data_IF_051212359327
#
_entry.id   IF_051212359327
#
_cell.length_a   1.000
_cell.length_b   1.000
_cell.length_c   1.000
_cell.angle_alpha   90.00
_cell.angle_beta   90.00
_cell.angle_gamma   90.00
#
_symmetry.space_group_name_H-M   'P 1'
#
loop_
_entity.id
_entity.type
_entity.pdbx_description
1 polymer ?
#
# COMPACT_ATOMS: atom_id res chain seq x y z
N UNK A 1 -29.06 21.43 16.92
CA UNK A 1 -27.69 22.52 17.36
C UNK A 1 -26.95 20.98 16.95
N UNK A 2 -27.23 19.59 17.09
CA UNK A 2 -25.86 18.80 16.80
C UNK A 2 -25.49 18.95 15.61
N UNK A 3 -26.06 18.73 14.14
CA UNK A 3 -25.75 18.52 13.12
C UNK A 3 -24.69 20.29 12.55
N UNK A 4 -25.09 21.24 12.98
CA UNK A 4 -24.34 22.77 12.88
C UNK A 4 -23.24 22.42 13.75
N UNK A 5 -23.22 21.86 14.91
CA UNK A 5 -21.80 21.79 15.40
C UNK A 5 -20.91 20.25 14.66
N UNK A 6 -21.66 19.45 14.23
CA UNK A 6 -20.54 18.70 13.30
C UNK A 6 -20.14 19.00 12.14
N UNK A 7 -21.23 20.05 11.63
CA UNK A 7 -20.33 20.16 10.30
C UNK A 7 -19.16 21.62 10.56
N UNK A 8 -19.73 22.17 11.67
CA UNK A 8 -18.64 22.91 11.98
C UNK A 8 -17.08 22.45 12.50
N UNK A 9 -17.37 20.90 13.29
CA UNK A 9 -16.15 20.54 13.94
C UNK A 9 -15.46 19.75 12.02
N UNK A 10 -16.35 19.36 11.36
CA UNK A 10 -15.25 18.96 9.93
C UNK A 10 -15.17 20.11 9.18
N UNK A 11 -15.70 20.95 8.95
CA UNK A 11 -15.36 22.26 8.91
C UNK A 11 -13.54 22.91 9.14
N UNK A 12 -13.76 23.08 10.55
CA UNK A 12 -12.64 22.95 11.11
C UNK A 12 -11.37 21.72 11.19
N UNK A 13 -11.81 20.91 11.27
CA UNK A 13 -10.67 19.82 11.26
C UNK A 13 -10.26 19.77 9.47
N UNK A 14 -10.98 19.79 8.16
CA UNK A 14 -10.66 20.20 7.20
C UNK A 14 -10.08 21.15 6.61
N UNK A 15 -9.88 22.27 7.58
CA UNK A 15 -9.12 23.49 7.32
C UNK A 15 -7.73 23.22 8.29
N UNK A 16 -7.76 22.62 9.49
CA UNK A 16 -6.70 22.07 9.68
C UNK A 16 -5.81 21.33 8.77
N UNK A 17 -6.16 20.49 8.33
CA UNK A 17 -5.53 19.12 7.03
C UNK A 17 -5.36 20.01 6.29
N UNK A 18 -5.91 21.00 5.60
CA UNK A 18 -5.49 21.62 4.66
C UNK A 18 -3.89 22.36 5.17
N UNK A 19 -4.06 23.45 5.79
CA UNK A 19 -3.13 23.69 6.71
C UNK A 19 -2.04 23.19 7.18
N UNK A 20 -2.22 21.89 7.22
CA UNK A 20 -1.23 20.72 7.83
C UNK A 20 -0.45 20.34 6.89
N UNK A 21 -1.70 19.76 5.81
CA UNK A 21 -0.89 19.68 4.37
C UNK A 21 0.15 20.64 4.07
N UNK A 22 -0.02 21.95 3.89
CA UNK A 22 0.77 22.79 3.47
C UNK A 22 1.87 22.95 3.86
N UNK A 23 1.87 22.99 5.39
CA UNK A 23 2.91 23.56 6.12
C UNK A 23 4.08 22.57 6.40
N UNK A 24 3.74 20.37 5.59
CA UNK A 24 3.85 19.39 5.82
C UNK A 24 4.48 19.25 4.52
N UNK A 25 4.39 20.19 3.22
CA UNK A 25 4.36 19.75 2.00
C UNK A 25 5.97 19.68 2.31
N UNK A 26 6.10 18.66 0.84
CA UNK A 26 7.62 17.69 0.73
C UNK A 26 8.03 19.66 0.21
N UNK A 27 9.71 18.91 0.08
CA UNK A 27 10.54 20.90 -0.17
C UNK A 27 10.84 20.24 -1.21
N UNK A 28 10.53 18.98 -2.01
CA UNK A 28 10.77 18.59 -3.86
C UNK A 28 12.50 19.15 -3.66
N UNK A 29 13.20 18.38 -2.91
CA UNK A 29 15.10 18.37 -2.75
C UNK A 29 15.41 17.31 -3.56
N UNK A 30 16.11 17.44 -4.29
CA UNK A 30 16.41 16.20 -5.16
C UNK A 30 17.67 15.76 -4.38
N UNK A 31 17.24 14.36 -4.33
CA UNK A 31 18.13 13.08 -3.69
C UNK A 31 18.93 12.70 -4.63
N UNK A 32 20.16 12.80 -3.54
CA UNK A 32 21.13 11.75 -5.16
C UNK A 32 20.57 10.33 -4.97
N UNK A 33 20.60 9.78 -6.04
CA UNK A 33 20.15 8.40 -6.78
C UNK A 33 21.02 7.74 -5.74
N UNK A 34 20.88 6.79 -4.87
CA UNK A 34 21.36 5.74 -3.24
C UNK A 34 22.39 4.86 -4.88
N UNK A 35 23.46 4.33 -4.61
CA UNK A 35 24.79 3.24 -5.11
C UNK A 35 23.71 2.60 -6.08
N UNK A 36 23.01 1.34 -5.29
CA UNK A 36 21.99 0.19 -6.24
C UNK A 36 21.06 0.51 -6.83
N UNK A 37 21.13 1.99 -7.03
CA UNK A 37 19.89 2.31 -8.20
C UNK A 37 20.76 3.40 -9.52
N UNK A 38 22.21 3.28 -8.89
CA UNK A 38 23.25 3.98 -9.82
C UNK A 38 23.52 3.08 -10.72
N UNK A 39 24.05 3.97 -11.36
CA UNK A 39 24.86 3.21 -13.12
C UNK A 39 26.41 3.37 -12.69
N UNK A 40 27.49 3.01 -13.47
CA UNK A 40 29.07 3.01 -12.73
C UNK A 40 29.13 4.69 -13.48
N UNK A 41 28.36 5.83 -14.42
CA UNK A 41 28.21 7.03 -14.75
C UNK A 41 27.71 7.84 -13.16
N UNK A 42 27.10 7.54 -11.93
CA UNK A 42 26.37 7.74 -11.18
C UNK A 42 24.99 8.54 -11.60
N UNK A 43 24.10 8.23 -12.71
CA UNK A 43 23.17 8.20 -13.17
C UNK A 43 22.05 7.57 -12.73
N UNK A 44 20.86 7.22 -12.54
CA UNK A 44 19.96 6.38 -12.39
C UNK A 44 20.38 4.94 -13.42
N UNK A 45 20.07 3.86 -12.98
CA UNK A 45 20.05 2.63 -13.33
C UNK A 45 19.08 3.11 -14.97
N UNK A 46 19.50 2.63 -16.26
CA UNK A 46 18.38 2.91 -17.35
C UNK A 46 18.02 0.96 -17.71
N UNK A 47 17.04 0.87 -17.42
CA UNK A 47 15.68 -0.34 -18.29
C UNK A 47 15.82 -0.05 -19.99
N UNK A 48 16.06 -1.46 -20.33
CA UNK A 48 15.21 -1.37 -21.41
C UNK A 48 14.25 -2.52 -21.70
N UNK A 49 13.56 -2.35 -23.03
CA UNK A 49 13.18 -3.65 -22.85
C UNK A 49 13.62 -4.56 -24.19
N UNK A 50 13.33 -5.93 -23.71
CA UNK A 50 13.96 -7.19 -24.55
C UNK A 50 12.74 -8.23 -24.36
N UNK A 51 13.08 -9.12 -25.71
CA UNK A 51 12.58 -10.38 -25.48
C UNK A 51 13.69 -11.13 -25.48
N UNK A 52 13.30 -13.11 -25.56
CA UNK A 52 13.91 -13.87 -25.21
C UNK A 52 13.68 -14.25 -27.03
N UNK A 53 15.14 -14.64 -27.65
CA UNK A 53 15.02 -14.94 -28.92
C UNK A 53 15.29 -16.82 -28.93
N UNK A 54 15.93 -17.14 -28.30
CA UNK A 54 16.10 -18.58 -27.71
C UNK A 54 17.24 -18.99 -26.55
N UNK A 55 17.03 -20.22 -26.09
CA UNK A 55 17.37 -20.35 -24.61
C UNK A 55 17.90 -22.04 -24.45
N UNK A 56 19.25 -22.10 -24.31
CA UNK A 56 20.13 -23.22 -24.53
C UNK A 56 20.95 -23.56 -23.48
N UNK A 57 21.66 -24.99 -22.90
CA UNK A 57 22.30 -25.06 -21.45
C UNK A 57 23.54 -25.54 -22.48
N UNK A 58 24.61 -24.44 -22.22
CA UNK A 58 26.33 -24.38 -22.67
C UNK A 58 27.11 -24.29 -21.12
N UNK A 59 28.01 -24.26 -21.88
CA UNK A 59 29.19 -23.90 -20.51
C UNK A 59 28.81 -22.59 -20.07
N UNK A 60 29.16 -22.30 -18.99
CA UNK A 60 29.49 -20.89 -18.15
C UNK A 60 30.59 -20.46 -18.62
N UNK A 61 30.50 -19.21 -18.12
CA UNK A 61 32.01 -17.91 -18.76
C UNK A 61 31.92 -17.50 -20.20
N UNK A 62 31.09 -17.23 -21.11
CA UNK A 62 31.19 -16.47 -22.10
C UNK A 62 31.41 -15.57 -22.60
N UNK A 63 32.38 -14.71 -22.75
CA UNK A 63 33.01 -13.60 -23.46
C UNK A 63 31.69 -12.37 -23.39
N UNK A 64 30.73 -12.66 -24.35
CA UNK A 64 29.52 -12.41 -24.36
C UNK A 64 28.61 -12.19 -23.76
N UNK A 65 28.67 -12.35 -22.68
CA UNK A 65 27.87 -12.05 -21.53
C UNK A 65 27.63 -11.06 -21.25
N UNK A 66 26.28 -11.06 -21.42
CA UNK A 66 25.84 -8.88 -21.22
C UNK A 66 26.60 -8.05 -22.32
N UNK A 67 27.49 -8.77 -23.41
CA UNK A 67 27.71 -7.74 -24.37
C UNK A 67 26.65 -7.50 -25.81
N UNK A 68 26.44 -6.18 -26.28
CA UNK A 68 26.24 -5.81 -27.18
C UNK A 68 26.46 -6.97 -28.82
N UNK A 69 25.84 -7.96 -29.11
CA UNK A 69 26.40 -8.87 -29.94
C UNK A 69 26.29 -7.96 -31.55
N UNK A 70 27.39 -8.05 -32.19
CA UNK A 70 27.48 -8.23 -33.35
C UNK A 70 27.89 -9.27 -34.39
N UNK A 71 28.27 -9.98 -33.80
CA UNK A 71 28.20 -11.47 -34.25
C UNK A 71 27.43 -12.62 -33.74
N UNK A 72 27.81 -13.99 -33.79
CA UNK A 72 27.61 -15.05 -33.21
C UNK A 72 28.21 -15.04 -32.07
N UNK A 73 27.31 -15.18 -30.51
CA UNK A 73 28.24 -15.59 -29.49
C UNK A 73 29.28 -16.67 -29.22
N UNK A 74 31.00 -15.95 -28.68
CA UNK A 74 31.75 -16.29 -28.50
C UNK A 74 31.34 -17.66 -27.45
N UNK A 75 31.96 -18.60 -27.93
CA UNK A 75 31.94 -19.80 -26.93
C UNK A 75 32.72 -19.84 -25.56
N UNK A 76 32.22 -20.40 -24.80
CA UNK A 76 32.70 -20.13 -22.99
C UNK A 76 34.21 -20.88 -23.06
N UNK A 77 34.97 -20.78 -22.50
CA UNK A 77 36.59 -21.83 -22.14
C UNK A 77 35.51 -23.06 -21.92
N UNK A 78 36.80 -24.38 -22.29
CA UNK A 78 36.34 -25.81 -21.45
C UNK A 78 36.51 -25.62 -20.11
N UNK A 79 35.42 -26.44 -19.22
CA UNK A 79 35.97 -26.13 -18.08
C UNK A 79 34.84 -25.80 -16.83
N UNK A 80 34.07 -25.09 -17.42
CA UNK A 80 33.05 -24.00 -17.00
C UNK A 80 32.12 -24.97 -16.45
N UNK A 81 31.43 -24.62 -15.43
CA UNK A 81 29.81 -24.99 -14.97
C UNK A 81 28.64 -24.95 -16.03
N UNK A 82 27.72 -26.10 -15.88
CA UNK A 82 26.72 -25.34 -17.01
C UNK A 82 25.87 -24.33 -16.96
N UNK A 83 25.63 -23.52 -17.43
CA UNK A 83 24.55 -22.52 -17.23
C UNK A 83 23.39 -22.56 -18.29
N UNK A 84 22.59 -21.82 -18.23
CA UNK A 84 21.39 -21.49 -19.30
C UNK A 84 21.77 -19.70 -20.05
N UNK A 85 22.13 -20.23 -21.74
CA UNK A 85 22.90 -19.26 -22.01
C UNK A 85 21.03 -18.44 -22.90
N UNK A 86 20.85 -17.37 -22.73
CA UNK A 86 19.68 -16.89 -23.00
C UNK A 86 20.19 -15.87 -24.10
N UNK A 87 19.73 -15.72 -25.57
CA UNK A 87 19.81 -14.62 -26.62
C UNK A 87 18.55 -13.80 -26.63
N UNK A 88 18.74 -12.79 -26.31
CA UNK A 88 17.47 -11.48 -25.82
C UNK A 88 17.75 -10.76 -27.22
N UNK A 89 16.87 -10.10 -27.69
CA UNK A 89 16.67 -9.09 -28.96
C UNK A 89 16.15 -8.09 -27.61
N UNK A 90 16.79 -7.03 -28.03
CA UNK A 90 16.92 -5.12 -27.39
C UNK A 90 15.82 -4.77 -28.23
N UNK A 91 14.67 -4.37 -27.44
CA UNK A 91 13.64 -3.66 -28.36
C UNK A 91 13.45 -2.24 -27.91
N UNK A 92 14.44 -1.68 -27.48
CA UNK A 92 14.17 -0.23 -26.85
C UNK A 92 15.68 0.42 -26.74
N UNK A 93 15.86 1.76 -26.34
CA UNK A 93 17.12 2.25 -26.30
C UNK A 93 18.16 2.46 -27.21
N UNK A 94 19.32 2.88 -27.16
CA UNK A 94 20.17 3.06 -28.11
C UNK A 94 20.70 2.03 -28.84
N UNK A 95 20.47 0.58 -28.53
CA UNK A 95 20.84 -0.73 -28.99
C UNK A 95 19.46 -1.36 -29.78
N UNK A 96 18.76 -0.53 -29.73
CA UNK A 96 17.45 -1.04 -30.54
C UNK A 96 17.74 -2.06 -31.41
N UNK A 97 17.38 -3.64 -31.94
CA UNK A 97 17.66 -4.36 -32.98
C UNK A 97 18.79 -4.60 -32.58
N UNK A 98 19.22 -4.91 -31.89
CA UNK A 98 21.07 -5.14 -31.70
C UNK A 98 20.35 -6.73 -30.35
N UNK A 99 21.22 -7.71 -30.66
CA UNK A 99 21.02 -8.56 -29.27
C UNK A 99 22.00 -9.13 -28.35
N UNK A 100 21.38 -9.32 -27.27
CA UNK A 100 22.50 -9.79 -26.04
C UNK A 100 22.30 -10.97 -25.78
N UNK A 101 23.36 -11.41 -25.25
CA UNK A 101 23.21 -13.19 -24.20
C UNK A 101 23.34 -13.21 -22.93
N UNK A 102 22.62 -13.16 -22.20
CA UNK A 102 22.71 -13.66 -21.14
C UNK A 102 23.07 -15.22 -20.36
N UNK A 103 23.44 -15.00 -18.97
CA UNK A 103 23.54 -16.74 -18.63
C UNK A 103 23.31 -16.55 -17.26
N UNK A 104 22.91 -17.74 -16.87
CA UNK A 104 21.79 -18.07 -15.54
C UNK A 104 22.49 -19.33 -15.05
N UNK A 105 22.91 -19.39 -14.27
CA UNK A 105 23.92 -20.44 -13.33
C UNK A 105 22.62 -21.43 -13.31
N UNK A 106 21.67 -21.84 -13.30
CA UNK A 106 20.26 -22.93 -13.17
C UNK A 106 19.83 -23.16 -11.93
N UNK A 107 20.43 -22.17 -10.71
CA UNK A 107 20.16 -22.45 -9.42
C UNK A 107 18.88 -22.15 -8.66
N UNK A 108 18.70 -22.24 -7.54
CA UNK A 108 17.50 -21.60 -6.73
C UNK A 108 17.21 -20.27 -6.93
N UNK A 109 16.20 -19.62 -7.38
CA UNK A 109 16.39 -18.04 -7.31
C UNK A 109 16.64 -17.56 -8.53
N UNK A 110 17.50 -18.46 -9.69
CA UNK A 110 17.65 -17.70 -10.78
C UNK A 110 16.52 -17.56 -11.82
N UNK A 111 15.93 -16.59 -12.55
CA UNK A 111 14.97 -16.26 -13.67
C UNK A 111 14.97 -17.99 -14.51
N UNK A 112 13.98 -18.10 -14.81
CA UNK A 112 13.67 -19.52 -16.16
C UNK A 112 13.20 -18.48 -17.32
N UNK A 113 13.93 -18.20 -18.22
CA UNK A 113 13.33 -17.08 -19.37
C UNK A 113 12.83 -18.61 -20.35
N UNK A 114 11.33 -18.35 -20.72
CA UNK A 114 11.25 -18.88 -21.80
C UNK A 114 11.10 -18.10 -23.55
N UNK A 115 11.40 -19.00 -24.65
CA UNK A 115 11.22 -18.75 -25.85
C UNK A 115 10.18 -17.57 -25.86
N UNK A 116 10.07 -16.03 -26.37
CA UNK A 116 8.98 -15.41 -26.40
C UNK A 116 8.60 -14.22 -25.26
N UNK A 117 9.31 -14.70 -23.75
CA UNK A 117 9.12 -13.68 -23.01
C UNK A 117 9.58 -12.42 -23.12
N UNK A 118 9.08 -11.46 -22.62
CA UNK A 118 9.15 -9.60 -22.63
C UNK A 118 9.75 -9.92 -21.43
N UNK A 119 10.89 -8.82 -21.54
CA UNK A 119 12.08 -8.71 -20.12
C UNK A 119 12.18 -7.00 -19.84
N UNK A 120 12.69 -6.51 -19.14
CA UNK A 120 13.39 -5.58 -18.99
C UNK A 120 14.74 -6.17 -18.21
N UNK A 121 15.57 -5.24 -19.18
CA UNK A 121 17.58 -5.65 -19.30
C UNK A 121 18.04 -4.32 -18.46
N UNK A 122 18.85 -4.51 -17.92
CA UNK A 122 19.37 -3.09 -17.10
C UNK A 122 20.56 -2.47 -18.06
N UNK A 123 20.90 -1.46 -18.68
CA UNK A 123 22.05 -1.51 -19.67
C UNK A 123 23.10 -0.41 -18.38
N UNK A 124 24.12 -1.11 -18.50
CA UNK A 124 24.98 -0.71 -17.59
C UNK A 124 26.21 0.06 -18.37
N UNK A 125 27.12 1.32 -18.73
CA UNK A 125 28.25 1.75 -19.27
C UNK A 125 29.55 2.11 -18.15
N UNK A 126 30.45 1.00 -18.62
CA UNK A 126 31.96 0.99 -17.70
C UNK A 126 32.55 2.29 -18.40
N UNK A 127 33.56 1.92 -17.20
CA UNK A 127 35.00 3.39 -17.64
C UNK A 127 35.05 3.44 -18.99
N UNK A 128 35.00 2.47 -19.72
CA UNK A 128 35.62 2.36 -21.02
C UNK A 128 34.78 2.67 -22.10
N UNK A 129 33.40 3.03 -21.71
CA UNK A 129 32.38 3.50 -22.65
C UNK A 129 31.53 1.97 -23.34
N UNK A 130 31.64 0.90 -22.81
CA UNK A 130 31.68 -0.71 -23.54
C UNK A 130 30.24 -0.57 -22.52
N UNK A 131 29.01 -1.31 -23.25
CA UNK A 131 27.51 -1.25 -22.82
C UNK A 131 27.85 -2.73 -22.80
N UNK A 132 27.45 -3.16 -21.31
CA UNK A 132 26.28 -4.39 -21.16
C UNK A 132 25.44 -4.06 -20.83
N UNK A 133 24.73 -5.54 -20.79
CA UNK A 133 23.26 -5.59 -20.02
C UNK A 133 23.22 -6.65 -18.92
N UNK A 134 22.24 -6.81 -18.32
CA UNK A 134 21.91 -8.34 -17.14
C UNK A 134 20.19 -7.82 -17.34
N UNK A 135 20.17 -8.82 -16.57
CA UNK A 135 18.62 -8.86 -16.53
C UNK A 135 18.03 -8.41 -15.14
N UNK A 136 16.96 -7.16 -15.29
CA UNK A 136 16.41 -6.78 -14.35
C UNK A 136 15.20 -7.27 -14.42
N UNK A 137 14.38 -7.75 -14.85
CA UNK A 137 12.81 -8.64 -14.19
C UNK A 137 12.40 -8.85 -15.82
N UNK A 138 10.92 -8.97 -15.18
CA UNK A 138 10.45 -9.63 -16.51
C UNK A 138 9.43 -8.78 -16.68
N UNK A 139 8.97 -8.26 -17.94
CA UNK A 139 8.03 -7.25 -18.48
C UNK A 139 6.42 -7.62 -18.00
N UNK A 140 5.68 -6.75 -17.21
CA UNK A 140 4.52 -7.17 -16.56
C UNK A 140 3.32 -6.08 -16.94
N UNK A 141 4.08 -4.97 -17.88
CA UNK A 141 2.97 -3.96 -17.83
C UNK A 141 1.54 -4.46 -18.51
N UNK A 142 1.37 -5.37 -19.81
CA UNK A 142 0.34 -6.02 -20.16
C UNK A 142 -0.52 -6.64 -19.27
N UNK A 143 0.09 -8.21 -18.25
CA UNK A 143 -0.60 -8.57 -17.60
C UNK A 143 -1.38 -7.38 -16.60
N UNK A 144 -0.65 -6.70 -16.22
CA UNK A 144 -0.79 -5.81 -14.92
C UNK A 144 -1.85 -4.76 -15.14
N UNK A 145 -1.98 -4.32 -16.88
CA UNK A 145 -3.16 -3.56 -17.16
C UNK A 145 -4.17 -4.33 -17.81
N UNK A 146 -4.58 -5.22 -17.87
CA UNK A 146 -5.33 -6.84 -17.76
C UNK A 146 -6.15 -6.88 -16.45
N UNK A 147 -4.90 -6.94 -15.99
CA UNK A 147 -6.06 -6.96 -14.24
C UNK A 147 -6.34 -6.00 -13.88
N UNK A 148 -6.08 -4.65 -14.05
CA UNK A 148 -6.52 -3.40 -13.34
C UNK A 148 -7.46 -3.18 -14.48
N UNK A 149 -8.08 -3.23 -15.81
CA UNK A 149 -8.91 -3.44 -16.62
C UNK A 149 -10.04 -4.45 -16.09
N UNK A 150 -9.60 -5.69 -16.13
CA UNK A 150 -10.95 -6.59 -15.53
C UNK A 150 -11.10 -5.75 -14.20
N UNK A 151 -10.71 -5.50 -12.92
CA UNK A 151 -10.65 -5.17 -12.17
C UNK A 151 -11.88 -4.19 -11.94
N UNK A 152 -11.73 -3.16 -12.42
CA UNK A 152 -12.55 -1.93 -13.16
C UNK A 152 -13.75 -2.06 -13.75
N UNK A 153 -13.52 -3.03 -14.75
CA UNK A 153 -14.94 -3.48 -15.44
C UNK A 153 -15.61 -4.13 -14.57
N UNK A 154 -15.57 -4.93 -13.72
CA UNK A 154 -16.52 -5.67 -12.63
C UNK A 154 -16.58 -4.35 -11.54
N UNK A 155 -15.98 -3.57 -11.15
CA UNK A 155 -16.75 -3.08 -10.25
C UNK A 155 -17.34 -1.92 -10.44
N UNK A 156 -17.13 -1.51 -11.64
CA UNK A 156 -18.39 -0.47 -12.63
C UNK A 156 -19.51 -1.48 -12.94
N UNK A 157 -19.35 -2.47 -13.40
CA UNK A 157 -20.52 -3.46 -13.54
C UNK A 157 -21.76 -3.39 -12.54
N UNK A 158 -21.07 -4.02 -11.42
CA UNK A 158 -21.96 -5.03 -10.53
C UNK A 158 -22.16 -3.30 -9.37
N UNK A 159 -21.14 -2.50 -9.35
CA UNK A 159 -21.51 -0.88 -8.27
C UNK A 159 -21.93 0.23 -9.32
N UNK A 160 -22.16 -0.37 -10.10
CA UNK A 160 -22.40 1.19 -11.32
C UNK A 160 -22.01 2.49 -11.10
N UNK A 161 -22.12 3.58 -10.92
CA UNK A 161 -21.76 5.21 -10.95
C UNK A 161 -21.05 4.95 -9.27
N UNK A 162 -21.42 4.23 -8.26
CA UNK A 162 -20.58 4.17 -6.97
C UNK A 162 -19.40 3.46 -6.89
N UNK A 163 -19.41 2.41 -7.98
CA UNK A 163 -17.82 2.02 -8.52
C UNK A 163 -16.96 2.36 -8.89
N UNK A 164 -17.44 3.31 -10.33
CA UNK A 164 -16.71 4.17 -10.88
C UNK A 164 -16.23 5.25 -9.83
N UNK A 165 -17.17 5.94 -9.11
CA UNK A 165 -16.49 6.96 -7.88
C UNK A 165 -15.60 6.12 -7.34
N UNK A 166 -15.78 5.07 -6.38
CA UNK A 166 -15.04 4.57 -5.58
C UNK A 166 -13.67 4.60 -6.28
N UNK A 167 -13.10 3.74 -7.51
CA UNK A 167 -12.27 3.59 -8.69
C UNK A 167 -11.21 5.01 -8.21
N UNK A 168 -12.34 6.15 -8.83
CA UNK A 168 -11.34 7.45 -8.89
C UNK A 168 -10.81 7.74 -7.34
N UNK A 169 -11.80 7.34 -6.07
CA UNK A 169 -11.22 7.29 -5.16
C UNK A 169 -9.77 6.82 -4.56
N UNK A 170 -9.60 5.75 -5.40
CA UNK A 170 -8.49 4.88 -5.16
C UNK A 170 -7.08 5.71 -5.70
N UNK A 171 -7.80 6.37 -6.72
CA UNK A 171 -6.36 7.07 -7.50
C UNK A 171 -6.39 8.07 -6.65
N UNK A 172 -7.27 9.28 -6.44
CA UNK A 172 -7.24 10.06 -5.63
C UNK A 172 -6.23 9.37 -4.36
N UNK A 173 -6.18 8.30 -3.36
CA UNK A 173 -5.15 8.02 -2.32
C UNK A 173 -3.84 7.68 -2.70
N UNK A 174 -3.83 7.65 -4.03
CA UNK A 174 -2.72 6.90 -3.95
C UNK A 174 -1.70 8.16 -4.69
N UNK A 175 -2.43 9.05 -5.17
CA UNK A 175 -2.08 10.38 -5.50
C UNK A 175 -1.40 11.24 -4.21
N UNK A 176 -2.20 11.33 -2.82
CA UNK A 176 -1.97 11.84 -2.27
C UNK A 176 -0.81 10.45 -1.37
N UNK A 177 -0.76 9.85 -1.27
CA UNK A 177 0.67 9.26 -0.98
C UNK A 177 1.75 9.39 -2.00
N UNK A 178 1.86 9.39 -2.89
CA UNK A 178 2.75 9.28 -3.71
C UNK A 178 3.32 10.82 -3.90
N UNK A 179 2.73 11.90 -3.91
CA UNK A 179 2.57 13.46 -4.41
C UNK A 179 3.11 14.11 -2.73
N UNK A 180 2.82 13.39 -1.52
CA UNK A 180 2.71 14.01 -0.60
C UNK A 180 3.26 13.31 0.64
N UNK A 181 2.94 12.40 1.24
CA UNK A 181 3.19 11.50 2.12
C UNK A 181 4.26 11.11 2.13
N UNK A 182 4.86 10.50 0.99
CA UNK A 182 5.99 9.78 0.39
C UNK A 182 7.02 10.78 0.46
N UNK A 183 6.92 11.78 -0.41
CA UNK A 183 8.26 13.17 -0.24
C UNK A 183 8.38 14.07 0.93
N UNK A 184 7.38 13.49 1.96
CA UNK A 184 7.44 14.27 3.30
C UNK A 184 8.32 13.53 4.25
N UNK A 185 8.08 12.25 4.03
CA UNK A 185 8.60 11.04 4.67
C UNK A 185 9.94 11.39 4.61
N UNK A 186 10.29 11.40 3.18
CA UNK A 186 11.69 11.40 2.68
C UNK A 186 12.05 12.73 3.23
N UNK A 187 11.70 13.46 2.91
CA UNK A 187 12.10 15.12 3.57
C UNK A 187 12.60 14.97 5.22
N UNK A 188 12.23 13.85 5.40
CA UNK A 188 12.72 13.99 7.58
C UNK A 188 11.53 14.26 8.84
N UNK A 189 10.25 14.63 7.68
CA UNK A 189 9.06 15.39 8.47
C UNK A 189 8.35 14.48 9.70
N UNK A 190 7.61 14.46 10.66
CA UNK A 190 7.26 13.69 11.48
C UNK A 190 6.49 12.88 10.97
N UNK A 191 6.62 11.69 11.03
CA UNK A 191 5.45 10.57 10.10
C UNK A 191 4.11 10.93 11.10
N UNK A 192 3.79 10.95 12.55
CA UNK A 192 2.43 11.67 12.70
C UNK A 192 1.74 12.13 12.17
N UNK A 193 2.29 13.17 12.17
CA UNK A 193 1.00 14.80 11.42
C UNK A 193 1.35 14.13 9.88
N UNK A 194 2.47 13.49 9.75
CA UNK A 194 2.31 13.45 8.14
C UNK A 194 1.24 12.55 7.55
N UNK A 195 1.55 11.42 8.16
CA UNK A 195 0.26 9.79 8.23
C UNK A 195 -1.14 10.48 8.62
N UNK A 196 -1.12 11.04 9.51
CA UNK A 196 -2.99 11.97 9.91
C UNK A 196 -3.34 12.52 8.78
N UNK A 197 -2.35 13.75 8.09
CA UNK A 197 -2.59 14.48 7.25
C UNK A 197 -3.46 14.01 5.89
N UNK A 198 -2.48 13.17 5.64
CA UNK A 198 -2.34 12.28 4.08
C UNK A 198 -3.88 11.40 4.90
N UNK A 199 -3.77 10.72 5.66
CA UNK A 199 -5.29 9.74 6.30
C UNK A 199 -6.26 10.71 5.88
N UNK A 200 -6.51 11.98 6.66
CA UNK A 200 -7.92 12.35 6.71
C UNK A 200 -8.13 12.94 5.50
N UNK A 201 -6.88 13.80 4.67
CA UNK A 201 -7.07 13.90 3.43
C UNK A 201 -7.79 13.04 2.31
N UNK A 202 -7.01 11.73 2.28
CA UNK A 202 -7.77 10.64 1.68
C UNK A 202 -9.49 10.04 2.15
N UNK A 203 -9.49 10.50 3.48
CA UNK A 203 -10.87 10.31 3.90
C UNK A 203 -12.13 11.36 3.61
N UNK A 204 -11.22 12.81 3.72
CA UNK A 204 -12.67 14.04 3.34
C UNK A 204 -13.09 13.58 0.96
N UNK A 205 -11.39 12.86 0.90
CA UNK A 205 -11.77 12.85 -0.29
C UNK A 205 -12.65 11.96 -1.00
N UNK A 206 -12.23 10.61 -0.81
CA UNK A 206 -13.20 9.51 -0.77
C UNK A 206 -14.13 9.01 -0.43
N UNK A 207 -14.91 9.56 1.18
CA UNK A 207 -16.08 8.83 1.48
C UNK A 207 -16.88 10.40 1.00
N UNK A 208 -16.28 11.49 0.62
CA UNK A 208 -17.83 12.31 -0.04
C UNK A 208 -17.83 11.86 -1.58
N UNK A 209 -16.72 11.78 -1.90
CA UNK A 209 -16.60 11.04 -3.82
C UNK A 209 -17.86 9.91 -3.67
N UNK A 210 -17.56 9.24 -3.23
CA UNK A 210 -17.91 7.95 -3.22
C UNK A 210 -19.78 7.93 -2.40
N UNK A 211 -19.72 8.55 -1.47
CA UNK A 211 -21.39 8.56 -0.75
C UNK A 211 -22.21 9.97 -0.95
N UNK A 212 -21.28 11.08 -1.37
CA UNK A 212 -21.97 12.23 -1.65
C UNK A 212 -21.91 12.75 -0.19
N UNK A 213 -22.20 14.22 -0.21
CA UNK A 213 -22.38 15.03 1.18
C UNK A 213 -23.94 15.11 1.76
N UNK A 214 -23.66 14.62 2.98
CA UNK A 214 -24.67 14.12 4.12
C UNK A 214 -25.08 14.07 5.00
N UNK A 215 -25.95 14.00 5.71
CA UNK A 215 -25.50 13.71 7.34
C UNK A 215 -24.84 12.63 7.94
N UNK A 216 -25.62 11.52 6.92
CA UNK A 216 -25.28 10.08 7.17
C UNK A 216 -23.28 10.20 7.03
N UNK A 217 -23.32 10.61 5.61
CA UNK A 217 -21.70 10.91 5.50
C UNK A 217 -20.61 11.20 6.26
N UNK A 218 -21.00 12.58 6.55
CA UNK A 218 -20.51 13.50 7.75
C UNK A 218 -20.28 12.52 9.47
N UNK A 219 -21.53 12.05 9.39
CA UNK A 219 -21.04 10.99 10.77
C UNK A 219 -20.29 9.96 10.80
N UNK A 220 -20.19 9.28 9.52
CA UNK A 220 -19.30 8.56 8.81
C UNK A 220 -17.50 9.11 9.24
N UNK A 221 -17.27 10.09 8.63
CA UNK A 221 -15.95 10.61 8.49
C UNK A 221 -15.89 11.57 9.57
N UNK A 222 -16.48 11.89 10.44
CA UNK A 222 -16.23 11.97 12.08
C UNK A 222 -16.02 10.87 12.79
N UNK A 223 -16.65 9.90 12.63
CA UNK A 223 -16.72 8.84 13.09
C UNK A 223 -14.90 8.08 12.92
N UNK A 224 -14.66 7.87 11.22
CA UNK A 224 -13.96 7.45 10.53
C UNK A 224 -12.36 8.44 11.18
N UNK A 225 -12.36 9.51 11.44
CA UNK A 225 -11.22 10.55 11.96
C UNK A 225 -11.32 10.50 12.98
N UNK A 226 -12.43 10.06 14.51
CA UNK A 226 -11.96 9.71 15.52
C UNK A 226 -11.32 8.66 16.00
N UNK A 227 -11.75 7.62 15.32
CA UNK A 227 -10.84 6.17 14.83
C UNK A 227 -9.27 6.17 14.23
N UNK A 228 -9.31 7.21 13.20
CA UNK A 228 -8.05 6.90 12.99
C UNK A 228 -7.13 7.68 14.31
N UNK A 229 -7.06 8.45 14.49
CA UNK A 229 -6.73 9.71 15.82
C UNK A 229 -6.05 8.19 16.86
N UNK A 230 -7.54 7.22 17.63
CA UNK A 230 -7.16 6.64 18.03
C UNK A 230 -6.42 5.42 17.93
N UNK A 231 -6.38 4.96 16.47
CA UNK A 231 -5.10 3.77 15.61
C UNK A 231 -3.97 4.93 15.59
N UNK A 232 -3.64 5.96 15.55
CA UNK A 232 -2.52 6.55 15.30
C UNK A 232 -1.77 6.83 16.59
N UNK A 233 -2.43 6.90 17.57
CA UNK A 233 -1.80 6.55 19.39
C UNK A 233 -1.93 5.32 19.81
N UNK A 234 -2.52 4.07 19.60
CA UNK A 234 -2.41 3.24 19.79
C UNK A 234 -1.14 2.21 19.11
N UNK A 235 -1.07 2.98 17.47
CA UNK A 235 0.48 2.33 16.55
C UNK A 235 1.54 2.90 17.20
N UNK A 236 0.86 4.37 18.06
CA UNK A 236 2.28 4.75 18.89
C UNK A 236 3.11 4.00 20.27
N UNK A 237 2.19 4.13 21.08
CA UNK A 237 1.77 3.08 21.94
C UNK A 237 2.82 1.59 21.49
N UNK A 238 1.66 1.02 20.65
CA UNK A 238 2.61 -0.45 20.22
C UNK A 238 4.01 -0.33 19.84
N UNK A 239 4.25 0.62 19.13
CA UNK A 239 5.80 0.84 18.46
C UNK A 239 6.72 0.92 20.44
N UNK A 240 6.37 2.07 20.73
CA UNK A 240 7.21 2.12 22.30
C UNK A 240 7.12 1.10 23.35
N UNK A 241 5.69 0.20 23.64
CA UNK A 241 6.13 -0.68 24.34
C UNK A 241 6.39 -1.76 24.02
N UNK A 242 6.39 -2.27 22.64
CA UNK A 242 7.12 -3.73 22.27
C UNK A 242 8.44 -3.22 21.37
N UNK A 243 9.37 -2.19 21.87
CA UNK A 243 10.33 -1.96 20.87
C UNK A 243 10.93 -1.97 19.63
N UNK A 244 9.48 -1.71 18.66
CA UNK A 244 10.07 -2.02 17.41
C UNK A 244 10.66 -1.01 16.55
N UNK A 245 11.70 -1.80 16.19
CA UNK A 245 12.37 -0.58 14.92
C UNK A 245 11.83 -0.42 13.83
N UNK A 246 11.27 -1.63 13.36
CA UNK A 246 11.30 -1.51 11.31
C UNK A 246 12.13 -2.27 10.83
N UNK A 247 13.68 -2.40 11.52
CA UNK A 247 14.89 -2.85 10.88
C UNK A 247 15.00 -4.32 10.38
N UNK A 248 13.70 -5.37 10.38
CA UNK A 248 13.75 -6.70 10.28
C UNK A 248 13.21 -6.74 9.06
N UNK A 249 12.82 -5.68 8.62
CA UNK A 249 11.79 -6.14 6.69
C UNK A 249 13.32 -5.77 5.76
N UNK A 250 13.82 -6.38 5.55
CA UNK A 250 14.72 -6.20 3.96
C UNK A 250 14.88 -4.50 3.22
N UNK A 251 13.69 -4.21 2.90
CA UNK A 251 12.81 -3.20 2.62
C UNK A 251 13.51 -1.83 3.32
N UNK A 252 13.47 -1.84 4.56
CA UNK A 252 13.23 -0.92 5.55
C UNK A 252 14.63 -0.63 5.48
N UNK A 253 15.01 -2.06 5.77
CA UNK A 253 16.93 -2.10 5.58
C UNK A 253 18.14 -1.27 4.65
N UNK A 254 17.45 -1.40 3.81
CA UNK A 254 17.73 -0.83 2.75
C UNK A 254 17.40 0.58 2.52
N UNK A 255 16.22 1.45 2.77
CA UNK A 255 16.02 2.54 3.47
C UNK A 255 16.32 3.02 4.09
N UNK A 256 17.37 2.65 5.27
CA UNK A 256 18.07 2.93 6.21
C UNK A 256 18.94 3.08 5.84
N UNK A 257 19.73 2.32 5.00
CA UNK A 257 20.82 3.07 4.15
C UNK A 257 21.34 3.65 3.44
N UNK A 258 20.13 3.75 2.52
CA UNK A 258 20.35 4.94 1.45
C UNK A 258 19.79 6.09 1.54
N UNK A 259 18.90 6.20 2.65
CA UNK A 259 17.93 7.88 2.87
C UNK A 259 18.20 7.82 4.55
N UNK A 260 19.28 8.62 4.93
CA UNK A 260 19.98 8.98 6.19
C UNK A 260 18.86 9.44 7.16
N UNK A 261 18.16 10.30 6.27
CA UNK A 261 17.24 11.50 6.55
C UNK A 261 15.52 10.93 6.90
N UNK A 262 15.23 9.85 6.35
CA UNK A 262 14.47 9.04 6.72
C UNK A 262 14.09 8.05 8.05
N UNK A 263 13.30 8.22 9.01
CA UNK A 263 13.11 7.53 10.38
C UNK A 263 11.94 6.31 10.17
N UNK A 264 12.86 5.21 9.80
CA UNK A 264 12.29 3.54 9.91
C UNK A 264 11.27 3.47 10.63
N UNK A 265 11.41 3.80 11.82
CA UNK A 265 10.34 3.48 13.11
C UNK A 265 8.86 4.56 12.81
N UNK A 266 9.79 5.63 11.82
CA UNK A 266 8.31 6.61 11.65
C UNK A 266 7.74 5.85 10.44
N UNK A 267 8.48 5.61 9.59
CA UNK A 267 7.52 4.44 8.42
C UNK A 267 6.89 3.82 8.75
N UNK A 268 7.43 3.31 9.63
CA UNK A 268 6.67 2.20 10.17
C UNK A 268 5.24 2.20 10.50
N UNK A 269 5.63 3.27 11.85
CA UNK A 269 4.62 3.86 12.13
C UNK A 269 2.98 4.48 11.10
N UNK A 270 3.91 5.44 10.31
CA UNK A 270 3.12 5.81 9.03
C UNK A 270 2.06 4.76 8.68
N UNK A 271 2.72 3.50 8.00
CA UNK A 271 2.58 2.30 7.46
C UNK A 271 0.97 1.47 8.33
N UNK A 272 1.17 1.87 9.74
CA UNK A 272 0.04 1.14 10.51
C UNK A 272 -1.35 2.02 10.48
N UNK A 273 -0.80 3.64 10.44
CA UNK A 273 -1.95 4.59 10.21
C UNK A 273 -2.46 4.24 8.88
N UNK A 274 -2.25 4.22 8.05
CA UNK A 274 -2.24 3.75 6.58
C UNK A 274 -3.24 2.60 6.28
N UNK A 275 -2.34 1.72 6.79
CA UNK A 275 -3.41 0.41 6.62
C UNK A 275 -4.02 0.15 7.81
N UNK A 276 -4.52 0.71 8.80
CA UNK A 276 -6.03 0.97 9.35
C UNK A 276 -7.16 1.92 8.40
N UNK A 277 -6.69 2.76 7.17
CA UNK A 277 -7.64 3.76 7.00
C UNK A 277 -8.44 3.23 6.01
N UNK A 278 -8.42 1.81 5.41
CA UNK A 278 -9.43 1.08 4.72
C UNK A 278 -10.16 0.19 5.25
N UNK A 279 -10.08 -0.54 6.34
CA UNK A 279 -10.91 -1.16 7.50
C UNK A 279 -11.59 0.04 7.75
N UNK A 280 -10.99 0.74 8.38
CA UNK A 280 -11.86 1.73 9.67
C UNK A 280 -13.04 2.56 8.64
N UNK A 281 -12.78 3.25 7.26
CA UNK A 281 -13.62 3.68 6.51
C UNK A 281 -14.72 2.48 6.33
N UNK A 282 -14.46 1.21 5.83
CA UNK A 282 -15.92 0.25 5.39
C UNK A 282 -16.49 0.46 6.74
N UNK A 283 -16.09 0.12 7.83
CA UNK A 283 -16.54 -0.47 8.91
C UNK A 283 -17.92 0.92 9.35
N UNK A 284 -16.82 1.98 9.21
CA UNK A 284 -17.53 3.25 9.47
C UNK A 284 -18.83 4.05 8.90
N UNK A 285 -18.68 3.58 7.47
CA UNK A 285 -19.89 3.97 6.79
C UNK A 285 -21.13 3.18 6.61
N UNK A 286 -20.55 1.59 6.69
CA UNK A 286 -22.13 0.58 7.20
C UNK A 286 -22.68 1.18 8.22
N UNK A 287 -21.65 1.36 9.51
CA UNK A 287 -22.58 1.82 10.19
C UNK A 287 -23.14 2.97 10.62
N UNK A 288 -22.78 4.36 9.85
CA UNK A 288 -23.65 5.28 9.86
C UNK A 288 -25.17 5.05 9.57
N UNK A 289 -24.52 4.19 7.96
CA UNK A 289 -25.64 3.72 7.12
C UNK A 289 -26.77 3.40 7.69
N UNK A 290 -26.36 1.53 8.65
CA UNK A 290 -27.70 1.21 9.48
C UNK A 290 -28.40 2.14 10.47
N UNK A 291 -27.36 3.38 11.50
CA UNK A 291 -27.98 4.05 12.47
C UNK A 291 -29.09 5.04 11.54
N UNK A 292 -29.08 5.39 10.30
CA UNK A 292 -30.20 6.19 9.86
C UNK A 292 -31.25 5.60 9.21
N UNK A 293 -30.62 4.69 8.62
CA UNK A 293 -31.82 3.41 8.25
C UNK A 293 -33.17 3.04 9.84
N UNK A 294 -32.22 2.55 10.84
CA UNK A 294 -32.89 2.58 11.80
C UNK A 294 -33.72 3.64 12.18
N UNK A 295 -33.19 4.67 11.71
CA UNK A 295 -33.78 5.91 12.49
C UNK A 295 -34.95 6.40 11.64
N UNK A 296 -35.29 6.04 9.96
CA UNK A 296 -36.31 6.03 9.10
C UNK A 296 -37.28 5.74 10.41
N UNK A 297 -37.18 4.06 11.22
CA UNK A 297 -38.52 3.51 11.60
C UNK A 297 -39.04 4.22 12.68
N UNK A 298 -38.66 5.34 13.07
CA UNK A 298 -38.98 5.97 14.57
C UNK A 298 -38.93 5.69 15.01
N UNK A 299 -37.97 4.80 16.24
CA UNK A 299 -37.46 4.48 17.20
C UNK A 299 -36.84 5.39 17.57
N UNK A 300 -36.94 5.40 18.83
CA UNK A 300 -36.00 6.24 20.10
C UNK A 300 -34.47 6.06 19.76
N UNK A 301 -33.46 7.12 19.98
CA UNK A 301 -31.99 7.34 19.88
C UNK A 301 -31.48 5.65 20.55
N UNK A 302 -32.13 5.23 21.80
CA UNK A 302 -31.46 4.43 22.74
C UNK A 302 -31.41 2.82 21.84
N UNK A 303 -33.01 3.01 21.35
CA UNK A 303 -33.32 1.68 20.42
C UNK A 303 -32.27 1.31 19.21
N UNK A 304 -32.34 2.63 17.96
CA UNK A 304 -31.33 3.06 17.47
C UNK A 304 -29.84 2.35 17.51
N UNK A 305 -29.53 3.07 19.00
CA UNK A 305 -28.05 2.73 18.93
C UNK A 305 -27.86 1.34 19.43
N UNK A 306 -28.20 0.20 20.05
CA UNK A 306 -28.43 -0.96 20.51
C UNK A 306 -28.69 -1.65 19.54
N UNK A 307 -29.68 -1.54 18.34
CA UNK A 307 -30.40 -2.49 17.00
C UNK A 307 -28.36 -2.03 16.19
N UNK A 308 -28.31 -0.75 16.10
CA UNK A 308 -26.75 -0.41 15.13
C UNK A 308 -25.49 -1.60 15.94
N UNK A 309 -26.03 -1.31 17.51
CA UNK A 309 -24.57 -2.17 17.81
C UNK A 309 -24.66 -3.80 17.53
N UNK A 310 -25.91 -4.17 17.75
CA UNK A 310 -26.22 -5.44 17.03
C UNK A 310 -25.64 -6.13 16.11
N UNK A 311 -25.99 -5.25 14.72
CA UNK A 311 -25.38 -5.45 13.68
C UNK A 311 -23.93 -5.16 13.94
N UNK A 312 -23.26 -4.14 14.13
CA UNK A 312 -22.08 -3.79 13.80
C UNK A 312 -21.19 -4.96 14.72
N UNK A 313 -21.68 -5.58 16.09
CA UNK A 313 -21.18 -6.80 16.50
C UNK A 313 -20.34 -7.87 15.11
N UNK A 314 -21.91 -8.06 15.15
CA UNK A 314 -21.70 -9.48 13.84
C UNK A 314 -20.32 -8.35 12.12
N UNK A 315 -20.09 -7.06 12.07
CA UNK A 315 -19.66 -6.93 11.09
C UNK A 315 -17.88 -6.68 12.09
N UNK A 316 -18.02 -6.38 13.08
CA UNK A 316 -16.14 -6.21 13.67
C UNK A 316 -16.10 -7.58 13.42
N UNK A 317 -16.77 -8.88 13.89
CA UNK A 317 -16.63 -10.47 13.99
C UNK A 317 -15.69 -10.40 12.49
N UNK A 318 -16.87 -10.63 11.66
CA UNK A 318 -16.61 -10.69 9.57
C UNK A 318 -15.09 -9.60 9.42
N UNK A 319 -14.61 -8.53 10.28
CA UNK A 319 -13.53 -7.87 9.36
C UNK A 319 -12.48 -7.79 9.92
N UNK A 320 -12.20 -8.47 11.63
CA UNK A 320 -11.32 -8.68 12.03
C UNK A 320 -10.54 -9.96 11.50
N UNK A 321 -11.75 -10.64 10.90
CA UNK A 321 -11.02 -12.10 10.33
C UNK A 321 -9.64 -11.69 9.35
N UNK A 322 -11.11 -10.79 8.47
CA UNK A 322 -10.76 -10.01 7.13
C UNK A 322 -9.03 -9.03 7.29
N UNK A 323 -8.84 -8.82 8.45
CA UNK A 323 -7.73 -8.12 8.63
C UNK A 323 -6.54 -8.90 9.29
N UNK A 324 -6.42 -9.91 10.12
CA UNK A 324 -5.63 -10.72 10.68
C UNK A 324 -5.14 -11.79 9.30
N UNK A 325 -6.20 -12.38 8.68
CA UNK A 325 -5.77 -13.38 7.69
C UNK A 325 -5.00 -12.63 6.20
N UNK A 326 -5.20 -11.16 6.01
CA UNK A 326 -4.61 -10.39 4.80
C UNK A 326 -3.33 -10.54 5.55
N UNK A 327 -2.77 -9.76 6.85
CA UNK A 327 -1.64 -9.87 7.26
C UNK A 327 -0.77 -10.94 7.45
N UNK A 328 -1.32 -12.33 8.09
CA UNK A 328 -0.70 -13.29 7.79
C UNK A 328 -0.63 -13.75 6.55
N UNK A 329 -1.53 -13.82 5.53
CA UNK A 329 -1.23 -14.07 4.75
C UNK A 329 -0.01 -13.06 3.35
N UNK A 330 0.25 -12.39 3.80
CA UNK A 330 1.51 -11.66 3.31
C UNK A 330 3.27 -12.13 4.54
N UNK A 331 2.44 -12.48 5.61
CA UNK A 331 3.60 -13.15 6.35
C UNK A 331 4.13 -14.36 6.21
N UNK A 332 2.89 -15.37 5.39
CA UNK A 332 3.28 -16.67 4.93
C UNK A 332 4.78 -17.14 4.43
N UNK A 333 5.51 -16.48 4.15
CA UNK A 333 6.83 -17.09 3.29
C UNK A 333 7.97 -16.86 4.55
N UNK A 334 7.71 -15.79 5.83
CA UNK A 334 8.39 -15.53 6.73
C UNK A 334 8.21 -16.40 8.08
N UNK A 335 6.59 -17.20 8.48
CA UNK A 335 6.06 -18.23 8.88
C UNK A 335 6.68 -19.45 8.43
N UNK A 336 7.03 -20.02 7.03
CA UNK A 336 7.05 -21.28 6.39
C UNK A 336 8.78 -21.21 7.33
N UNK A 337 9.82 -20.14 6.98
CA UNK A 337 10.77 -20.17 7.26
C UNK A 337 11.28 -19.81 8.57
N UNK A 338 10.37 -19.68 9.60
CA UNK A 338 10.54 -20.43 11.21
C UNK A 338 10.17 -21.50 11.61
N UNK A 339 9.16 -21.99 10.68
CA UNK A 339 8.35 -23.45 10.99
C UNK A 339 9.77 -24.24 10.51
N UNK A 340 10.89 -23.92 9.80
CA UNK A 340 11.92 -24.67 9.45
C UNK A 340 13.18 -24.53 10.00
N UNK A 341 13.35 -23.55 10.80
CA UNK A 341 14.14 -22.89 11.66
C UNK A 341 14.25 -23.75 13.28
N UNK A 342 13.66 -24.91 13.30
CA UNK A 342 13.29 -25.55 14.84
C UNK A 342 13.24 -24.22 15.90
N UNK A 343 12.89 -23.41 15.93
CA UNK A 343 12.85 -22.24 16.75
C UNK A 343 11.77 -22.48 18.00
N UNK A 344 11.48 -21.83 18.97
CA UNK A 344 10.72 -22.55 19.68
C UNK A 344 9.82 -21.14 19.55
N UNK A 345 8.58 -21.45 19.74
CA UNK A 345 6.96 -20.77 18.92
C UNK A 345 7.38 -19.16 20.13
N UNK A 346 8.02 -19.65 21.65
CA UNK A 346 7.82 -18.26 22.05
C UNK A 346 9.14 -17.20 21.19
N UNK A 347 10.06 -17.52 20.82
CA UNK A 347 11.29 -17.00 20.17
C UNK A 347 10.45 -16.07 18.87
N UNK A 348 9.94 -17.31 18.14
CA UNK A 348 8.84 -16.87 16.95
C UNK A 348 8.24 -15.69 16.98
N UNK A 349 7.13 -16.00 17.50
CA UNK A 349 6.30 -14.90 18.23
C UNK A 349 6.69 -13.49 18.27
N UNK A 350 7.85 -13.68 19.54
CA UNK A 350 8.39 -12.44 19.98
C UNK A 350 9.74 -11.66 19.49
N UNK A 351 9.71 -12.72 17.81
CA UNK A 351 11.03 -11.57 17.11
C UNK A 351 10.57 -10.87 16.13
N UNK A 352 11.07 -9.57 16.02
CA UNK A 352 10.31 -7.83 15.51
C UNK A 352 9.95 -8.49 14.58
N UNK A 353 10.06 -9.26 13.13
CA UNK A 353 9.13 -9.10 12.31
C UNK A 353 7.77 -9.49 12.14
N UNK A 354 8.11 -11.07 13.07
CA UNK A 354 6.22 -11.51 13.87
C UNK A 354 5.59 -10.50 14.73
N UNK A 355 5.79 -10.20 15.63
CA UNK A 355 5.70 -8.44 16.31
C UNK A 355 5.50 -7.47 15.76
N UNK A 356 5.65 -6.67 14.79
CA UNK A 356 5.17 -6.05 13.80
C UNK A 356 3.96 -6.36 13.10
N UNK A 357 3.72 -7.60 12.37
CA UNK A 357 2.16 -8.39 12.13
C UNK A 357 1.28 -8.41 13.12
N UNK A 358 1.38 -9.04 14.26
CA UNK A 358 0.72 -8.36 15.47
C UNK A 358 0.59 -7.70 16.27
N UNK A 359 1.32 -6.28 16.22
CA UNK A 359 0.83 -5.53 16.18
C UNK A 359 0.22 -4.68 15.46
N UNK A 360 0.70 -4.49 13.97
CA UNK A 360 -0.32 -3.70 12.99
C UNK A 360 -1.73 -4.40 12.84
N UNK A 361 -1.92 -5.97 13.22
CA UNK A 361 -3.00 -6.66 13.35
C UNK A 361 -3.91 -6.12 14.37
N UNK A 362 -3.21 -6.27 15.66
CA UNK A 362 -4.12 -5.61 16.76
C UNK A 362 -4.32 -4.26 17.23
N UNK A 363 -3.65 -3.12 16.76
CA UNK A 363 -4.06 -1.86 16.73
C UNK A 363 -5.61 -1.61 15.99
N UNK A 364 -5.08 -2.67 14.34
CA UNK A 364 -6.30 -2.19 13.25
C UNK A 364 -7.76 -2.74 13.72
N UNK A 365 -7.37 -3.88 14.46
CA UNK A 365 -8.42 -4.48 15.23
C UNK A 365 -9.45 -3.90 16.64
N UNK A 366 -8.17 -3.30 17.57
CA UNK A 366 -9.00 -2.49 18.21
C UNK A 366 -9.49 -1.25 17.92
N UNK A 367 -8.93 -0.31 17.05
CA UNK A 367 -9.31 0.78 16.42
C UNK A 367 -10.26 0.76 15.45
N UNK A 368 -10.60 -0.20 15.10
CA UNK A 368 -12.08 -0.97 14.15
C UNK A 368 -13.38 -1.25 15.00
N UNK A 369 -13.05 -1.61 16.25
CA UNK A 369 -13.64 -2.47 16.79
C UNK A 369 -14.65 -1.10 17.93
N UNK A 370 -13.53 -0.16 18.21
CA UNK A 370 -13.96 0.94 18.59
C UNK A 370 -14.60 1.79 17.67
N UNK A 371 -14.09 1.97 16.80
CA UNK A 371 -14.92 2.98 15.96
C UNK A 371 -16.64 2.40 15.85
N UNK A 372 -17.27 1.14 16.04
CA UNK A 372 -17.97 0.88 16.23
C UNK A 372 -19.15 1.62 17.02
N UNK A 373 -18.90 1.60 18.33
CA UNK A 373 -19.40 2.25 19.27
C UNK A 373 -19.75 3.91 19.35
N UNK A 374 -18.32 4.38 18.81
CA UNK A 374 -17.53 5.89 18.44
C UNK A 374 -19.02 6.33 17.29
N UNK A 375 -18.84 5.95 16.04
CA UNK A 375 -19.53 5.90 15.18
C UNK A 375 -21.36 6.21 15.04
N UNK A 376 -21.67 4.68 15.35
CA UNK A 376 -23.18 4.78 16.50
C UNK A 376 -23.29 5.56 17.18
N UNK A 377 -22.68 6.37 17.89
CA UNK A 377 -23.21 7.40 18.94
C UNK A 377 -23.30 8.21 18.45
N UNK A 378 -22.50 9.03 17.24
CA UNK A 378 -22.16 10.20 16.34
C UNK A 378 -23.70 10.33 15.30
N UNK A 379 -23.91 9.29 15.35
CA UNK A 379 -24.85 9.20 14.31
C UNK A 379 -26.15 9.15 14.24
N UNK A 380 -26.15 8.40 16.10
CA UNK A 380 -27.69 8.66 16.66
C UNK A 380 -27.94 9.62 16.69
N UNK A 381 -26.56 10.42 17.34
CA UNK A 381 -27.34 11.68 17.42
C UNK A 381 -27.58 12.79 16.43
N UNK A 382 -27.11 12.51 15.03
CA UNK A 382 -27.26 13.12 14.21
C UNK A 382 -28.83 13.33 13.35
N UNK A 383 -29.35 11.35 13.78
CA UNK A 383 -30.51 10.78 13.05
C UNK A 383 -31.85 11.35 13.71
N UNK A 384 -31.61 11.56 15.03
CA UNK A 384 -33.03 11.58 15.59
C UNK A 384 -33.95 12.86 15.54
N UNK A 385 -32.81 13.81 14.83
CA UNK A 385 -33.96 15.12 14.56
C UNK A 385 -34.83 15.27 13.72
N UNK A 386 -34.58 14.12 12.18
CA UNK A 386 -35.08 14.12 11.30
C UNK A 386 -36.74 13.77 11.86
N UNK A 387 -36.68 12.82 12.58
CA UNK A 387 -38.06 12.25 12.93
C UNK A 387 -39.03 13.43 13.71
N UNK A 388 -38.49 14.38 14.19
CA UNK A 388 -39.55 15.36 14.82
C UNK A 388 -40.06 16.00 13.82
N UNK A 389 -39.82 16.29 12.25
CA UNK A 389 -40.42 16.96 11.32
C UNK A 389 -41.40 16.45 10.57
N UNK A 390 -41.55 14.79 10.77
CA UNK A 390 -42.40 14.66 9.82
C UNK A 390 -43.42 13.50 11.12
N UNK A 391 -43.83 14.16 12.43
CA UNK A 391 -45.61 14.09 12.18
C UNK A 391 -46.09 14.14 11.96
N UNK A 392 -47.52 13.92 11.58
CA UNK A 392 -48.16 13.60 10.25
C UNK A 392 -49.60 14.02 11.57
N UNK A 393 -50.23 15.49 11.39
CA UNK A 393 -51.24 15.76 11.90
C UNK A 393 -52.12 15.08 12.00
N UNK A 394 -52.40 13.62 13.00
CA UNK A 394 -53.51 13.00 12.53
C UNK A 394 -55.06 13.73 13.56
N UNK A 395 -55.65 14.43 12.34
CA UNK A 395 -57.19 14.64 12.50
C UNK A 395 -57.84 13.46 11.66
#
# INVERSE_FOLDING_TARGET
MAAKIVVGALVAIGVAVLAGAVWLWPSHQKVDIPLPFQNAAGGAVTTEAGHVLSSKTAPCGSPSNGAVLTAEPEQAPPGGGQCVQTLISIDSGPNKDANTMLEFSGGPGQPHLAVGDHIRISRQIDAGGATSYAFYDFERTWPLIAFAAVFAVVIVAVARWRGLRALIGIVVAFVVLVVFLLPALRDGASAIPVALAASAAILYAVIYLAHGVSLRTSAALLGTLAALLLAALLSWGAIELAHLTGLSEDQNNEVAAYLGNVSITGLLLAGFIIGSLGVLNDVTVTQASTVFELAETGAGRKAIFVGAMRVGRDHIASTVYTLVLAYAGSALPLLLLFSVANRSLGDVLTSESVAIEIARSAVGGIALALSVPMTTAIAAVLATPLLSSHSPNRR
#
